data_IF_464361218333
#
_entry.id   IF_464361218333
#
_cell.length_a   1.000
_cell.length_b   1.000
_cell.length_c   1.000
_cell.angle_alpha   90.00
_cell.angle_beta   90.00
_cell.angle_gamma   90.00
#
_symmetry.space_group_name_H-M   'P 1'
#
loop_
_entity.id
_entity.type
_entity.pdbx_description
1 polymer ?
#
# COMPACT_ATOMS: atom_id res chain seq x y z
N UNK A 1 28.98 -0.29 -1.00
CA UNK A 1 28.02 -0.29 -2.31
C UNK A 1 26.83 -1.24 -2.20
N UNK A 2 25.90 -1.67 -1.37
CA UNK A 2 25.25 -2.54 -0.78
C UNK A 2 23.76 -2.44 -0.81
N UNK A 3 23.34 -0.72 -1.60
CA UNK A 3 21.76 -0.51 -1.18
C UNK A 3 20.88 -1.29 -1.92
N UNK A 4 21.38 -1.86 -3.15
CA UNK A 4 20.69 -2.20 -4.51
C UNK A 4 19.63 -3.47 -4.18
N UNK A 5 20.66 -4.51 -3.45
CA UNK A 5 20.35 -5.97 -3.05
C UNK A 5 19.07 -5.42 -2.43
N UNK A 6 19.04 -5.01 -1.15
CA UNK A 6 18.08 -4.88 -0.07
C UNK A 6 16.93 -4.22 -0.58
N UNK A 7 17.09 -3.33 -1.24
CA UNK A 7 15.68 -2.69 -1.68
C UNK A 7 15.05 -3.44 -2.88
N UNK A 8 15.76 -4.36 -3.34
CA UNK A 8 15.42 -5.01 -4.45
C UNK A 8 14.47 -6.50 -3.56
N UNK A 9 15.24 -6.63 -2.75
CA UNK A 9 14.75 -7.70 -2.14
C UNK A 9 13.28 -7.71 -1.18
N UNK A 10 13.49 -5.87 -0.69
CA UNK A 10 11.85 -5.57 -0.04
C UNK A 10 11.00 -5.36 -0.92
N UNK A 11 10.91 -5.23 -1.97
CA UNK A 11 10.49 -5.38 -3.19
C UNK A 11 9.60 -6.83 -3.82
N UNK A 12 10.47 -7.35 -3.42
CA UNK A 12 9.73 -8.65 -4.25
C UNK A 12 9.38 -9.66 -2.90
N UNK A 13 9.58 -9.19 -1.30
CA UNK A 13 9.16 -9.61 -0.39
C UNK A 13 7.23 -8.63 -0.32
N UNK A 14 7.37 -7.74 -0.61
CA UNK A 14 6.06 -6.68 -0.74
C UNK A 14 5.08 -7.24 -2.22
N UNK A 15 5.95 -7.26 -3.33
CA UNK A 15 4.89 -8.58 -4.05
C UNK A 15 4.09 -9.85 -3.84
N UNK A 16 5.53 -10.19 -2.89
CA UNK A 16 4.80 -11.64 -2.74
C UNK A 16 3.96 -11.75 -1.29
N UNK A 17 3.99 -10.73 -0.46
CA UNK A 17 2.94 -10.53 0.38
C UNK A 17 1.56 -10.20 -0.22
N UNK A 18 1.50 -9.01 -1.30
CA UNK A 18 0.73 -8.17 -2.04
C UNK A 18 -0.16 -9.04 -2.52
N UNK A 19 0.19 -9.77 -3.54
CA UNK A 19 -0.11 -11.05 -4.38
C UNK A 19 -0.51 -12.36 -3.81
N UNK A 20 -0.14 -12.76 -2.75
CA UNK A 20 -0.06 -14.13 -1.94
C UNK A 20 -1.25 -14.96 -2.41
N UNK A 21 -2.04 -14.00 -2.42
CA UNK A 21 -3.78 -14.94 -2.82
C UNK A 21 -3.69 -15.14 -4.25
N UNK A 22 -3.35 -14.78 -5.35
CA UNK A 22 -3.30 -14.80 -6.37
C UNK A 22 -2.13 -16.10 -6.66
N UNK A 23 -1.04 -15.75 -6.46
CA UNK A 23 0.10 -16.43 -6.45
C UNK A 23 0.47 -18.04 -5.72
N UNK A 24 -0.49 -18.04 -4.20
CA UNK A 24 -0.23 -18.77 -3.49
C UNK A 24 1.48 -18.75 -3.01
N UNK A 25 2.08 -17.51 -2.76
CA UNK A 25 3.32 -17.43 -2.39
C UNK A 25 4.43 -17.54 -3.23
N UNK A 26 4.35 -17.89 -4.49
CA UNK A 26 5.15 -18.52 -5.24
C UNK A 26 5.88 -16.88 -5.78
N UNK A 27 7.30 -17.21 -4.59
CA UNK A 27 8.60 -16.54 -5.06
C UNK A 27 8.48 -16.04 -6.71
N UNK A 28 8.52 -17.11 -7.69
CA UNK A 28 9.08 -17.07 -9.25
C UNK A 28 7.58 -16.23 -9.65
N UNK A 29 6.79 -16.30 -9.22
CA UNK A 29 5.22 -15.46 -9.60
C UNK A 29 5.37 -14.02 -9.05
N UNK A 30 5.82 -13.83 -8.01
CA UNK A 30 6.31 -12.69 -7.67
C UNK A 30 7.61 -11.84 -8.18
N UNK A 31 8.37 -12.61 -8.46
CA UNK A 31 9.77 -11.84 -9.15
C UNK A 31 9.00 -11.44 -10.63
N UNK A 32 8.37 -12.14 -11.22
CA UNK A 32 7.71 -11.80 -12.63
C UNK A 32 6.65 -10.35 -12.55
N UNK A 33 6.02 -10.51 -11.86
CA UNK A 33 5.38 -9.37 -11.14
C UNK A 33 6.23 -7.94 -11.02
N UNK A 34 7.34 -8.12 -10.08
CA UNK A 34 8.09 -7.37 -9.70
C UNK A 34 8.83 -6.74 -10.99
N UNK A 35 9.26 -7.50 -11.59
CA UNK A 35 10.05 -7.40 -12.84
C UNK A 35 9.00 -6.71 -13.97
N UNK A 36 7.74 -6.84 -14.15
CA UNK A 36 6.77 -6.27 -14.96
C UNK A 36 6.22 -4.57 -15.07
N UNK A 37 6.50 -4.56 -13.31
CA UNK A 37 6.31 -3.44 -12.81
C UNK A 37 7.02 -2.29 -13.04
N UNK A 38 8.50 -3.22 -12.69
CA UNK A 38 9.85 -2.66 -12.80
C UNK A 38 9.99 -1.43 -14.45
N UNK A 39 9.68 -3.28 -15.79
CA UNK A 39 9.84 -2.79 -16.87
C UNK A 39 8.62 -1.26 -16.91
N UNK A 40 7.50 -1.11 -16.09
CA UNK A 40 7.03 -0.22 -16.71
C UNK A 40 7.38 1.37 -16.03
N UNK A 41 8.31 1.26 -15.11
CA UNK A 41 8.71 2.38 -14.61
C UNK A 41 10.37 2.42 -15.18
N UNK A 42 10.53 2.08 -16.09
CA UNK A 42 12.05 2.12 -16.42
C UNK A 42 12.68 3.25 -16.90
N UNK A 43 12.00 4.56 -16.92
CA UNK A 43 12.71 5.99 -17.21
C UNK A 43 12.90 6.25 -15.72
N UNK A 44 12.00 6.16 -15.36
CA UNK A 44 12.02 6.37 -13.22
C UNK A 44 13.14 5.85 -12.62
N UNK A 45 13.38 4.28 -12.97
CA UNK A 45 14.42 3.31 -12.40
C UNK A 45 16.25 3.69 -13.12
N UNK A 46 16.55 4.11 -14.39
CA UNK A 46 17.28 4.56 -14.83
C UNK A 46 18.02 5.88 -13.66
N UNK A 47 16.67 6.63 -13.94
CA UNK A 47 16.97 8.17 -13.33
C UNK A 47 17.13 8.08 -12.14
N UNK A 48 16.88 7.00 -11.58
CA UNK A 48 17.15 6.58 -9.85
C UNK A 48 18.74 5.71 -9.64
N UNK A 49 18.67 4.83 -10.92
CA UNK A 49 20.49 5.08 -10.57
C UNK A 49 21.74 5.71 -10.60
N UNK A 50 21.11 6.89 -11.63
CA UNK A 50 21.94 7.98 -11.76
C UNK A 50 21.58 9.17 -10.67
N UNK A 51 20.45 9.26 -10.31
CA UNK A 51 20.41 10.25 -8.66
C UNK A 51 19.86 9.20 -7.67
N UNK A 52 20.61 8.42 -6.71
CA UNK A 52 19.86 7.90 -5.30
C UNK A 52 18.88 8.91 -4.80
N UNK A 53 18.81 9.64 -5.16
CA UNK A 53 17.62 10.95 -4.10
C UNK A 53 16.81 10.20 -4.58
N UNK A 54 15.81 9.85 -6.14
CA UNK A 54 14.75 9.90 -6.23
C UNK A 54 14.40 8.23 -5.82
N UNK A 55 15.20 7.87 -5.33
CA UNK A 55 14.83 6.34 -4.30
C UNK A 55 13.30 6.37 -3.87
N UNK A 56 12.94 7.37 -2.97
CA UNK A 56 12.01 7.28 -2.47
C UNK A 56 10.45 7.62 -3.24
N UNK A 57 10.88 8.42 -4.58
CA UNK A 57 10.11 8.35 -5.91
C UNK A 57 9.65 7.67 -6.38
N UNK A 58 10.99 6.39 -6.30
CA UNK A 58 10.39 5.48 -7.33
C UNK A 58 9.62 3.84 -6.55
N UNK A 59 9.77 4.60 -4.81
CA UNK A 59 9.28 3.26 -4.53
C UNK A 59 7.45 3.66 -4.28
N UNK A 60 7.32 4.96 -4.21
CA UNK A 60 6.03 5.92 -3.96
C UNK A 60 5.48 5.42 -5.37
N UNK A 61 6.51 5.32 -6.39
CA UNK A 61 6.02 4.89 -7.99
C UNK A 61 5.18 3.28 -8.14
N UNK A 62 6.31 2.79 -7.41
CA UNK A 62 6.28 0.89 -7.50
C UNK A 62 4.83 0.77 -6.92
N UNK A 63 4.66 1.59 -5.77
CA UNK A 63 3.59 1.07 -4.98
C UNK A 63 2.32 1.35 -5.51
N UNK A 64 2.37 2.60 -6.10
CA UNK A 64 0.58 2.58 -7.08
C UNK A 64 0.71 1.90 -7.86
N UNK A 65 1.68 1.31 -8.69
CA UNK A 65 1.83 0.74 -10.26
C UNK A 65 1.39 -0.87 -9.17
N UNK A 66 1.71 -1.32 -7.99
CA UNK A 66 1.28 -2.73 -7.64
C UNK A 66 -0.53 -2.22 -7.07
N UNK A 67 -0.25 -1.19 -6.18
CA UNK A 67 -2.09 -0.81 -6.37
C UNK A 67 -3.08 -1.38 -7.42
N UNK A 68 -2.31 -0.37 -8.66
CA UNK A 68 -3.54 -0.43 -9.59
C UNK A 68 -3.30 -2.13 -10.54
N UNK A 69 -2.25 -2.47 -10.20
CA UNK A 69 -2.48 -4.24 -11.22
C UNK A 69 -3.38 -4.86 -10.07
N UNK A 70 -2.97 -4.82 -8.99
CA UNK A 70 -4.38 -5.20 -8.16
C UNK A 70 -5.48 -5.03 -7.88
N UNK A 71 -5.90 -3.37 -8.32
CA UNK A 71 -7.48 -3.08 -8.73
C UNK A 71 -7.37 -3.52 -9.88
N UNK A 72 -6.73 -3.59 -11.04
CA UNK A 72 -6.97 -4.80 -12.67
C UNK A 72 -7.24 -5.74 -12.19
N UNK A 73 -6.66 -6.55 -11.38
CA UNK A 73 -7.00 -7.86 -11.10
C UNK A 73 -8.46 -8.28 -10.27
N UNK A 74 -8.84 -7.47 -9.36
CA UNK A 74 -9.94 -7.47 -8.51
C UNK A 74 -11.22 -6.46 -9.50
N UNK A 75 -11.10 -6.05 -10.28
CA UNK A 75 -12.09 -5.30 -11.03
C UNK A 75 -12.95 -6.45 -11.97
N UNK A 76 -11.97 -7.50 -12.64
CA UNK A 76 -12.15 -8.82 -13.02
C UNK A 76 -13.20 -9.48 -12.20
N UNK A 77 -13.17 -9.57 -10.83
CA UNK A 77 -14.13 -10.05 -9.99
C UNK A 77 -15.71 -9.50 -9.60
N UNK A 78 -16.15 -9.72 -10.29
CA UNK A 78 -17.88 -9.11 -10.14
C UNK A 78 -18.55 -8.77 -8.72
N UNK A 79 -17.34 -9.91 -7.90
CA UNK A 79 -18.19 -10.24 -6.71
C UNK A 79 -17.12 -9.75 -5.50
N UNK A 80 -15.95 -8.71 -5.85
CA UNK A 80 -15.20 -8.51 -4.63
C UNK A 80 -14.90 -7.19 -4.82
N UNK A 81 -14.77 -6.64 -4.21
CA UNK A 81 -14.82 -4.91 -3.45
C UNK A 81 -13.32 -4.67 -3.21
N UNK A 82 -12.78 -3.92 -4.44
CA UNK A 82 -11.41 -2.99 -3.72
C UNK A 82 -11.82 -1.26 -3.31
N UNK A 83 -10.55 -0.98 -2.46
CA UNK A 83 -10.45 0.51 -2.27
C UNK A 83 -8.88 0.57 -2.07
N UNK A 84 -8.56 1.14 -2.84
CA UNK A 84 -6.99 1.75 -1.97
C UNK A 84 -7.01 2.78 -1.51
N UNK A 85 -6.51 3.24 -0.63
CA UNK A 85 -6.25 4.41 0.03
C UNK A 85 -4.80 4.76 0.24
N UNK A 86 -3.94 5.51 -0.12
CA UNK A 86 -2.70 5.94 -0.20
C UNK A 86 -2.40 7.33 0.51
N UNK A 87 -1.88 7.66 1.71
CA UNK A 87 -1.72 7.99 2.76
C UNK A 87 -0.71 9.44 2.99
N UNK A 88 -0.14 9.17 1.46
CA UNK A 88 1.30 10.23 0.69
C UNK A 88 -0.17 11.23 -0.43
N UNK A 89 -1.20 10.12 -0.87
CA UNK A 89 -1.94 10.95 -1.85
C UNK A 89 -2.28 12.60 -1.78
N UNK A 90 -2.54 13.11 -0.28
CA UNK A 90 -2.46 14.85 -0.41
C UNK A 90 -1.71 14.61 0.96
N UNK A 91 -1.03 15.86 1.13
CA UNK A 91 -0.19 17.13 2.00
C UNK A 91 -0.95 16.34 3.21
N UNK A 92 -2.57 16.40 3.35
CA UNK A 92 -3.54 16.36 4.39
C UNK A 92 -3.93 15.00 4.78
N UNK A 93 -3.31 14.00 4.11
CA UNK A 93 -4.83 12.72 4.14
C UNK A 93 -4.47 11.79 5.10
N UNK A 94 -3.03 12.18 5.83
CA UNK A 94 -2.62 11.61 6.84
C UNK A 94 -2.90 11.63 8.04
N UNK A 95 -3.69 12.77 7.73
CA UNK A 95 -4.26 13.38 9.52
C UNK A 95 -5.36 13.21 9.61
N UNK A 96 -5.96 13.19 11.10
CA UNK A 96 -7.08 12.31 11.20
C UNK A 96 -8.34 12.40 10.90
N UNK A 97 -8.65 13.75 10.39
CA UNK A 97 -9.94 14.26 10.01
C UNK A 97 -9.91 13.67 8.84
N UNK A 98 -9.06 13.67 7.71
CA UNK A 98 -9.34 13.38 6.59
C UNK A 98 -8.73 12.31 6.13
N UNK A 99 -7.97 11.58 6.91
CA UNK A 99 -7.85 9.78 6.87
C UNK A 99 -8.96 9.38 7.37
N UNK A 100 -10.04 9.82 8.17
CA UNK A 100 -11.20 9.24 8.71
C UNK A 100 -12.14 9.80 7.77
N UNK A 101 -12.66 10.57 6.92
CA UNK A 101 -13.32 11.35 6.13
C UNK A 101 -12.87 10.27 4.51
N UNK A 102 -11.98 10.05 4.30
CA UNK A 102 -11.09 9.56 3.14
C UNK A 102 -11.68 7.78 3.12
N UNK A 103 -11.08 7.15 4.48
CA UNK A 103 -11.24 5.63 4.87
C UNK A 103 -13.44 5.49 4.84
N UNK A 104 -13.84 6.81 5.33
CA UNK A 104 -15.07 6.50 5.36
C UNK A 104 -15.61 6.13 4.15
N UNK A 105 -15.33 7.02 3.29
CA UNK A 105 -15.52 7.01 1.87
C UNK A 105 -15.50 5.32 1.20
N UNK A 106 -14.69 5.09 1.12
CA UNK A 106 -13.83 4.14 0.82
C UNK A 106 -14.49 2.91 1.73
N UNK A 107 -14.75 2.43 2.92
CA UNK A 107 -15.42 1.35 3.22
C UNK A 107 -16.99 1.48 3.01
N UNK A 108 -17.72 3.17 2.77
CA UNK A 108 -19.18 2.73 1.93
C UNK A 108 -19.04 2.27 0.97
N UNK A 109 -17.81 2.60 -0.19
CA UNK A 109 -17.85 1.93 -1.54
C UNK A 109 -17.61 0.20 -1.79
N UNK A 110 -17.24 -0.23 -0.36
CA UNK A 110 -16.82 -2.07 0.14
C UNK A 110 -18.13 -2.49 0.21
N UNK A 111 -18.88 -1.59 0.90
CA UNK A 111 -20.43 -2.16 1.87
C UNK A 111 -21.07 -3.24 0.71
N UNK A 112 -21.49 -2.89 -0.51
CA UNK A 112 -22.18 -3.25 -1.35
C UNK A 112 -21.41 -5.49 -1.06
N UNK A 113 -20.39 -5.35 -1.37
CA UNK A 113 -19.63 -6.90 -1.23
C UNK A 113 -19.21 -7.63 -0.31
N UNK A 114 -19.48 -8.94 -0.38
CA UNK A 114 -19.10 -9.82 0.18
C UNK A 114 -18.06 -10.04 1.16
N UNK A 115 -17.29 -10.24 -0.31
CA UNK A 115 -15.54 -10.35 -0.16
C UNK A 115 -14.92 -8.71 -0.54
N UNK A 116 -13.90 -8.37 0.45
CA UNK A 116 -13.44 -6.97 0.05
C UNK A 116 -11.87 -6.98 0.36
N UNK A 117 -11.23 -5.64 -0.24
CA UNK A 117 -10.40 -5.69 0.13
C UNK A 117 -9.66 -3.99 0.46
N UNK A 118 -9.05 -3.38 1.64
CA UNK A 118 -9.17 -2.35 2.17
C UNK A 118 -7.18 -2.19 1.93
N UNK A 119 -6.68 -1.57 1.12
CA UNK A 119 -5.30 -1.58 0.51
C UNK A 119 -4.88 -0.13 1.38
N UNK A 120 -4.63 0.26 2.29
CA UNK A 120 -3.36 1.25 2.50
C UNK A 120 -2.27 1.13 2.70
N UNK A 121 -1.74 2.14 1.53
CA UNK A 121 -0.10 2.87 1.37
C UNK A 121 0.45 3.74 2.03
N UNK A 122 1.59 3.44 2.03
CA UNK A 122 2.81 5.08 2.55
C UNK A 122 2.20 5.34 4.04
N UNK A 123 1.47 4.90 4.83
CA UNK A 123 1.04 5.23 6.35
C UNK A 123 2.34 5.83 7.02
N UNK A 124 3.23 4.95 6.61
CA UNK A 124 4.56 5.13 7.38
C UNK A 124 5.51 6.28 7.36
N UNK A 125 5.89 6.70 5.95
CA UNK A 125 6.15 7.59 5.20
C UNK A 125 5.25 8.65 5.79
N UNK A 126 4.24 8.75 6.12
CA UNK A 126 3.56 10.09 6.00
C UNK A 126 3.97 10.71 7.30
N UNK A 127 3.18 9.69 8.09
CA UNK A 127 3.55 9.94 10.16
C UNK A 127 4.54 10.03 10.46
N UNK A 128 6.13 9.48 9.74
CA UNK A 128 7.16 9.32 10.18
C UNK A 128 7.96 9.25 9.06
N UNK A 129 8.39 10.58 8.60
CA UNK A 129 9.01 10.89 6.93
C UNK A 129 10.48 10.14 7.02
N UNK A 130 11.59 9.57 6.47
CA UNK A 130 12.90 9.35 6.72
C UNK A 130 13.58 10.02 7.06
N UNK A 131 13.57 11.34 6.36
CA UNK A 131 14.09 12.70 6.33
C UNK A 131 14.18 13.08 7.68
N UNK A 132 13.16 12.92 8.79
CA UNK A 132 13.33 13.40 10.16
C UNK A 132 13.28 12.81 10.99
N UNK A 133 13.85 12.64 12.60
CA UNK A 133 14.11 12.24 13.49
C UNK A 133 12.48 11.38 13.75
N UNK A 134 13.04 9.89 14.08
CA UNK A 134 11.83 9.18 14.94
C UNK A 134 12.12 9.65 16.05
N UNK A 135 10.74 10.08 16.48
CA UNK A 135 10.72 10.57 17.73
C UNK A 135 9.76 9.81 18.20
N UNK A 136 9.80 9.34 19.95
CA UNK A 136 8.89 8.32 20.35
C UNK A 136 7.59 9.02 20.01
N UNK A 137 6.80 10.09 20.20
CA UNK A 137 5.52 10.91 19.84
C UNK A 137 5.11 10.36 18.25
N UNK A 138 5.99 10.34 17.58
CA UNK A 138 5.80 10.21 16.00
C UNK A 138 5.70 8.60 15.57
N UNK A 139 6.27 7.79 16.57
CA UNK A 139 6.18 6.36 16.71
C UNK A 139 4.60 5.80 17.26
N UNK A 140 4.43 6.77 18.06
CA UNK A 140 2.71 6.56 18.85
C UNK A 140 2.34 7.20 18.26
N UNK A 141 1.76 8.25 17.30
CA UNK A 141 0.84 9.22 16.41
C UNK A 141 1.21 7.88 15.60
N UNK A 142 1.78 7.01 14.58
CA UNK A 142 1.63 6.02 13.96
C UNK A 142 0.66 4.84 14.33
N UNK A 143 1.23 4.21 15.90
CA UNK A 143 0.70 3.55 16.35
C UNK A 143 -0.48 3.63 16.70
N UNK A 144 -1.18 4.82 16.73
CA UNK A 144 -2.77 5.00 17.34
C UNK A 144 -3.18 5.51 15.87
N UNK A 145 -2.77 5.49 14.86
CA UNK A 145 -3.31 5.69 13.19
C UNK A 145 -3.57 4.32 13.15
N UNK A 146 -2.89 3.42 13.09
CA UNK A 146 -2.58 1.69 12.58
C UNK A 146 -3.97 1.22 13.48
N UNK A 147 -3.78 1.36 15.30
CA UNK A 147 -5.08 1.26 15.68
C UNK A 147 -6.48 1.69 15.19
N UNK A 148 -6.32 3.46 15.41
CA UNK A 148 -7.73 3.81 14.70
C UNK A 148 -8.06 3.11 13.50
N UNK A 149 -7.44 3.00 12.54
CA UNK A 149 -7.86 2.84 10.88
C UNK A 149 -8.61 0.90 11.33
N UNK A 150 -8.07 0.24 11.75
CA UNK A 150 -8.11 -1.74 12.19
C UNK A 150 -9.56 -1.43 13.10
N UNK A 151 -9.90 -0.02 13.85
CA UNK A 151 -10.98 -0.69 14.75
C UNK A 151 -12.18 0.61 13.82
N UNK A 152 -11.64 1.75 13.05
CA UNK A 152 -12.65 1.77 12.31
C UNK A 152 -13.13 0.56 11.41
N UNK A 153 -12.25 0.17 10.74
CA UNK A 153 -12.72 -0.88 9.65
C UNK A 153 -13.39 -2.01 9.98
N UNK A 154 -12.85 -2.51 11.19
CA UNK A 154 -13.83 -3.50 11.94
C UNK A 154 -15.34 -2.90 12.75
N UNK A 155 -15.43 -2.07 13.18
CA UNK A 155 -16.69 -1.39 13.53
C UNK A 155 -17.69 -0.85 12.58
N UNK A 156 -17.40 -0.86 10.99
CA UNK A 156 -17.65 -0.51 9.56
C UNK A 156 -18.10 -1.84 8.65
N UNK A 157 -16.89 -3.23 9.13
CA UNK A 157 -17.66 -4.46 8.30
C UNK A 157 -18.56 -4.85 9.07
N UNK A 158 -19.66 -5.13 7.94
CA UNK A 158 -20.59 -6.22 8.55
C UNK A 158 -20.37 -7.66 8.99
N UNK A 159 -20.95 -7.89 9.94
CA UNK A 159 -20.95 -9.76 10.48
C UNK A 159 -20.36 -10.86 8.93
N UNK A 160 -21.69 -10.28 8.12
CA UNK A 160 -21.66 -11.31 7.40
C UNK A 160 -20.47 -11.14 5.73
N UNK A 161 -19.59 -9.56 5.98
CA UNK A 161 -18.80 -9.62 5.01
C UNK A 161 -16.85 -10.11 5.84
N UNK A 162 -16.42 -10.53 4.18
CA UNK A 162 -15.40 -10.56 4.72
C UNK A 162 -14.00 -9.40 4.33
N UNK A 163 -13.69 -8.70 4.65
CA UNK A 163 -12.60 -7.33 4.44
C UNK A 163 -11.33 -7.55 5.00
N UNK A 164 -10.83 -7.97 4.18
CA UNK A 164 -9.21 -7.93 4.11
C UNK A 164 -8.67 -6.70 4.14
N UNK A 165 -7.72 -6.21 5.48
CA UNK A 165 -6.81 -5.08 5.68
C UNK A 165 -5.87 -5.48 5.62
N UNK A 166 -4.88 -4.68 4.65
CA UNK A 166 -3.64 -4.46 3.90
C UNK A 166 -3.13 -3.31 4.44
N UNK A 167 -1.99 -3.23 5.07
CA UNK A 167 -0.89 -2.18 5.15
C UNK A 167 0.56 -1.75 4.87
N UNK A 168 0.69 -1.28 3.89
CA UNK A 168 1.84 -1.20 3.48
C UNK A 168 2.78 -0.03 3.28
#
# INVERSE_FOLDING_TARGET
MAAPARDDLRRLHFINALFAHVTGHDLYLAEQIKEAIAFSLGELEKQTAEHPEFAVKYDVAFNASAARLLESLFSGQPRHGFFHWDALSTLTSATPLFARAELMTGLKRLTPFRESTLLVTNLRPALMPPEKRATPRRQREYEDALAYIRDLTAARTAPSADLRLLFL
#
